data_IF_181389885392
#
_entry.id   IF_181389885392
#
_cell.length_a   1.000
_cell.length_b   1.000
_cell.length_c   1.000
_cell.angle_alpha   90.00
_cell.angle_beta   90.00
_cell.angle_gamma   90.00
#
_symmetry.space_group_name_H-M   'P 1'
#
loop_
_entity.id
_entity.type
_entity.pdbx_description
1 polymer ?
#
# COMPACT_ATOMS: atom_id res chain seq x y z
N UNK A 1 10.67 -34.73 -2.59
CA UNK A 1 10.18 -33.91 -3.61
C UNK A 1 9.69 -32.62 -2.84
N UNK A 2 10.36 -31.49 -1.54
CA UNK A 2 9.61 -31.05 -1.00
C UNK A 2 9.02 -29.89 -1.70
N UNK A 3 9.97 -29.66 -3.04
CA UNK A 3 9.43 -28.55 -3.78
C UNK A 3 8.02 -28.59 -4.46
N UNK A 4 7.82 -29.63 -4.77
CA UNK A 4 6.29 -30.33 -5.32
C UNK A 4 5.56 -30.27 -4.10
N UNK A 5 5.36 -30.86 -3.21
CA UNK A 5 4.86 -30.60 -2.04
C UNK A 5 4.07 -28.92 -1.23
N UNK A 6 5.28 -27.71 -1.61
CA UNK A 6 4.74 -26.62 -1.49
C UNK A 6 4.26 -26.03 -2.48
N UNK A 7 4.29 -26.38 -3.57
CA UNK A 7 3.83 -26.03 -5.15
C UNK A 7 1.98 -26.44 -4.72
N UNK A 8 1.97 -27.37 -4.46
CA UNK A 8 0.51 -27.88 -4.34
C UNK A 8 -0.01 -27.48 -3.09
N UNK A 9 1.18 -27.43 -2.01
CA UNK A 9 -0.06 -26.46 -0.93
C UNK A 9 -0.31 -25.06 -1.45
N UNK A 10 0.71 -24.33 -2.08
CA UNK A 10 0.24 -22.91 -2.84
C UNK A 10 -1.18 -22.85 -4.14
N UNK A 11 -1.14 -23.80 -4.69
CA UNK A 11 -2.16 -24.30 -5.15
C UNK A 11 -3.53 -24.99 -4.57
N UNK A 12 -3.69 -25.54 -3.30
CA UNK A 12 -4.18 -25.46 -2.59
C UNK A 12 -4.84 -24.65 -1.77
N UNK A 13 -3.79 -23.60 -1.49
CA UNK A 13 -4.07 -22.43 -0.77
C UNK A 13 -4.99 -21.47 -1.84
N UNK A 14 -4.50 -21.24 -3.03
CA UNK A 14 -5.22 -20.68 -3.84
C UNK A 14 -6.76 -20.83 -4.03
N UNK A 15 -6.65 -22.18 -4.30
CA UNK A 15 -8.22 -23.03 -4.24
C UNK A 15 -9.47 -22.74 -3.09
N UNK A 16 -9.04 -22.87 -1.74
CA UNK A 16 -9.05 -22.64 -0.67
C UNK A 16 -9.78 -21.31 -0.41
N UNK A 17 -8.98 -20.51 -1.19
CA UNK A 17 -9.28 -18.57 -0.96
C UNK A 17 -10.17 -18.39 -2.32
N UNK A 18 -9.78 -18.83 -3.04
CA UNK A 18 -10.10 -18.33 -4.50
C UNK A 18 -11.87 -19.22 -4.78
N UNK A 19 -11.72 -20.61 -4.92
CA UNK A 19 -12.34 -21.26 -4.88
C UNK A 19 -13.76 -21.21 -3.91
N UNK A 20 -13.06 -22.23 -2.82
CA UNK A 20 -14.13 -21.60 -1.15
C UNK A 20 -14.20 -20.53 -0.77
N UNK A 21 -13.63 -19.43 -1.32
CA UNK A 21 -14.31 -18.26 -0.14
C UNK A 21 -13.76 -18.39 0.88
N UNK A 22 -13.12 -19.41 1.35
CA UNK A 22 -12.73 -19.42 2.84
C UNK A 22 -11.44 -18.42 3.45
N UNK A 23 -11.53 -17.91 4.52
CA UNK A 23 -11.03 -16.55 5.04
C UNK A 23 -9.67 -17.36 5.12
N UNK A 24 -8.32 -16.40 4.20
CA UNK A 24 -7.18 -16.29 4.21
C UNK A 24 -6.46 -16.76 5.52
N UNK A 25 -6.33 -16.56 6.72
CA UNK A 25 -5.95 -17.07 8.16
C UNK A 25 -6.55 -18.66 8.70
N UNK A 26 -7.47 -18.75 8.07
CA UNK A 26 -8.02 -20.65 8.00
C UNK A 26 -7.46 -20.71 7.13
N UNK A 27 -7.45 -21.10 5.57
CA UNK A 27 -6.90 -21.17 4.71
C UNK A 27 -5.20 -21.54 4.74
N UNK A 28 -4.45 -20.94 5.62
CA UNK A 28 -2.94 -21.00 5.64
C UNK A 28 -3.09 -21.70 6.56
N UNK A 29 -3.47 -22.02 7.78
CA UNK A 29 -3.78 -23.04 8.79
C UNK A 29 -3.83 -24.58 8.31
N UNK A 30 -4.87 -24.27 7.48
CA UNK A 30 -5.13 -25.51 7.32
C UNK A 30 -3.80 -26.30 5.96
N UNK A 31 -3.45 -25.61 5.25
CA UNK A 31 -2.81 -25.78 4.11
C UNK A 31 -1.42 -25.59 5.01
N UNK A 32 -0.60 -25.10 5.90
CA UNK A 32 0.55 -25.42 6.62
C UNK A 32 0.34 -26.85 7.70
N UNK A 33 -0.70 -27.34 7.94
CA UNK A 33 -0.74 -28.58 8.70
C UNK A 33 -0.90 -29.68 7.38
N UNK A 34 -1.44 -29.70 6.16
CA UNK A 34 -1.51 -30.25 5.69
C UNK A 34 -0.13 -30.62 4.55
N UNK A 35 0.72 -29.74 4.38
CA UNK A 35 2.42 -29.24 3.71
C UNK A 35 3.09 -29.87 5.06
N UNK A 36 3.04 -30.05 6.25
CA UNK A 36 3.38 -30.64 7.84
C UNK A 36 3.63 -31.82 7.39
N UNK A 37 2.34 -32.33 7.01
CA UNK A 37 1.93 -33.93 6.83
C UNK A 37 2.11 -34.60 6.04
N UNK A 38 2.52 -33.64 4.56
CA UNK A 38 3.16 -34.04 3.59
C UNK A 38 4.65 -34.38 3.14
N UNK A 39 5.10 -33.37 4.15
CA UNK A 39 6.53 -33.36 4.25
C UNK A 39 7.15 -34.70 5.49
N UNK A 40 6.37 -35.05 6.26
CA UNK A 40 6.48 -35.64 6.65
C UNK A 40 6.85 -36.05 8.65
N UNK A 41 6.79 -34.55 8.87
CA UNK A 41 6.59 -33.86 10.34
C UNK A 41 5.31 -34.49 11.50
N UNK A 42 6.52 -34.83 12.85
CA UNK A 42 6.28 -35.81 13.36
C UNK A 42 4.42 -35.27 13.75
N UNK A 43 3.35 -35.43 14.01
CA UNK A 43 2.06 -34.70 14.40
C UNK A 43 2.10 -33.84 15.74
N UNK A 44 2.92 -34.72 16.62
CA UNK A 44 3.34 -34.05 18.09
C UNK A 44 3.77 -32.79 17.57
N UNK A 45 4.68 -32.32 17.02
CA UNK A 45 5.30 -31.31 16.71
C UNK A 45 4.88 -30.04 15.47
N UNK A 46 3.88 -30.22 14.92
CA UNK A 46 3.38 -29.78 13.83
C UNK A 46 2.30 -28.34 14.39
N UNK A 47 2.00 -28.51 15.41
CA UNK A 47 1.39 -27.34 15.84
C UNK A 47 2.19 -25.90 16.51
N UNK A 48 2.90 -27.31 17.34
CA UNK A 48 4.41 -26.02 17.80
C UNK A 48 5.44 -25.21 16.92
N UNK A 49 5.12 -26.30 15.75
CA UNK A 49 5.59 -25.81 14.51
C UNK A 49 4.94 -24.19 14.00
N UNK A 50 3.97 -24.75 13.80
CA UNK A 50 2.53 -23.66 13.05
C UNK A 50 2.83 -22.35 13.94
N UNK A 51 2.54 -22.77 15.55
CA UNK A 51 2.55 -21.73 16.35
C UNK A 51 4.30 -20.91 16.36
N UNK A 52 5.24 -21.23 16.55
CA UNK A 52 6.05 -20.88 15.99
C UNK A 52 6.58 -20.08 15.20
N UNK A 53 6.03 -20.88 13.87
CA UNK A 53 6.14 -19.75 12.67
C UNK A 53 5.45 -18.70 13.19
N UNK A 54 4.47 -18.98 13.17
CA UNK A 54 3.35 -17.78 12.88
C UNK A 54 3.91 -16.06 14.19
N UNK A 55 4.39 -16.80 15.46
CA UNK A 55 4.70 -16.05 16.51
C UNK A 55 5.73 -15.58 16.59
N UNK A 56 6.86 -16.02 15.60
CA UNK A 56 7.99 -15.14 14.97
C UNK A 56 7.66 -13.84 14.09
N UNK A 57 6.90 -14.57 12.97
CA UNK A 57 6.47 -13.75 12.35
C UNK A 57 5.91 -12.40 13.13
N UNK A 58 4.07 -12.45 13.65
CA UNK A 58 3.95 -11.69 14.63
C UNK A 58 4.86 -10.80 15.60
N UNK A 59 5.77 -11.30 16.32
CA UNK A 59 6.55 -10.85 17.33
C UNK A 59 7.16 -9.42 16.33
N UNK A 60 8.09 -9.98 15.35
CA UNK A 60 8.65 -9.12 14.70
C UNK A 60 7.82 -7.62 14.05
N UNK A 61 6.88 -8.35 13.80
CA UNK A 61 5.86 -7.10 12.62
C UNK A 61 4.41 -6.50 13.26
N UNK A 62 4.21 -6.93 14.85
CA UNK A 62 3.20 -6.03 15.61
C UNK A 62 3.47 -4.78 16.14
N UNK A 63 4.70 -4.48 16.50
CA UNK A 63 5.24 -3.17 16.58
C UNK A 63 5.04 -2.21 15.27
N UNK A 64 5.71 -2.34 14.35
CA UNK A 64 5.57 -2.06 12.78
C UNK A 64 4.43 -1.45 12.04
N UNK A 65 3.16 -2.52 12.19
CA UNK A 65 1.71 -2.71 12.15
C UNK A 65 1.17 -1.69 12.98
N UNK A 66 1.25 -1.85 14.29
CA UNK A 66 0.56 -1.10 15.43
C UNK A 66 1.07 0.18 15.36
N UNK A 67 1.83 0.64 15.23
CA UNK A 67 2.64 2.13 15.10
C UNK A 67 2.70 2.75 13.53
N UNK A 68 2.67 2.07 12.82
CA UNK A 68 2.38 2.54 11.52
C UNK A 68 0.74 2.64 11.40
N UNK A 69 -0.36 1.66 11.78
CA UNK A 69 -1.48 1.80 12.23
C UNK A 69 -2.29 3.18 12.88
N UNK A 70 -1.49 3.10 13.97
CA UNK A 70 -1.85 4.30 14.46
C UNK A 70 -1.39 5.83 13.80
N UNK A 71 0.18 5.62 13.38
CA UNK A 71 0.30 6.80 12.26
C UNK A 71 -0.88 7.48 11.57
N UNK A 72 -0.78 6.63 10.71
CA UNK A 72 -2.44 6.27 9.39
C UNK A 72 -3.27 6.96 10.05
N UNK A 73 -3.46 6.10 11.05
CA UNK A 73 -4.98 6.79 11.90
C UNK A 73 -5.19 8.05 12.07
N UNK A 74 -4.04 8.37 12.89
CA UNK A 74 -4.10 9.78 13.38
C UNK A 74 -4.23 11.03 12.30
N UNK A 75 -2.97 10.53 10.80
CA UNK A 75 -3.00 11.86 9.88
C UNK A 75 -4.73 11.70 9.12
N UNK A 76 -4.82 10.45 8.77
CA UNK A 76 -6.35 10.73 8.27
C UNK A 76 -7.90 11.39 9.65
N UNK A 77 -7.31 11.03 10.82
CA UNK A 77 -8.38 11.31 11.41
C UNK A 77 -8.23 13.20 11.85
N UNK A 78 -6.44 13.49 11.83
CA UNK A 78 -6.56 14.95 11.88
C UNK A 78 -6.91 15.76 10.91
N UNK A 79 -7.36 15.10 9.60
CA UNK A 79 -7.17 15.81 7.98
C UNK A 79 -6.16 16.04 7.33
N UNK A 80 -4.95 15.66 7.92
CA UNK A 80 -3.86 16.05 7.81
C UNK A 80 -3.39 15.60 6.09
N UNK A 81 -4.23 13.97 5.64
CA UNK A 81 -4.48 13.51 4.37
C UNK A 81 -5.36 14.04 3.73
N UNK A 82 -6.07 14.84 4.06
CA UNK A 82 -7.14 15.83 3.02
C UNK A 82 -6.44 16.87 2.77
N UNK A 83 -5.68 17.30 4.01
CA UNK A 83 -4.36 19.29 3.40
C UNK A 83 -3.54 18.76 2.70
N UNK A 84 -3.08 17.27 2.35
CA UNK A 84 -1.71 16.85 1.20
C UNK A 84 -2.71 17.06 0.17
N UNK A 85 -3.75 16.52 0.02
CA UNK A 85 -4.52 16.26 -1.34
C UNK A 85 -5.03 17.55 -1.71
N UNK A 86 -5.78 18.35 -1.27
CA UNK A 86 -6.13 19.64 -1.72
C UNK A 86 -4.81 20.19 -1.87
N UNK A 87 -3.96 20.55 -1.11
CA UNK A 87 -2.53 21.44 -1.78
C UNK A 87 -1.93 20.91 -2.83
N UNK A 88 -2.11 20.05 -2.77
CA UNK A 88 -1.35 19.43 -4.46
C UNK A 88 -2.00 19.99 -5.36
N UNK A 89 -3.70 19.68 -5.24
CA UNK A 89 -4.35 19.99 -6.36
C UNK A 89 -4.46 21.62 -6.52
N UNK A 90 -4.11 22.54 -5.67
CA UNK A 90 -4.07 23.54 -5.96
C UNK A 90 -2.97 24.00 -5.94
N UNK A 91 -1.77 23.70 -6.01
CA UNK A 91 -0.60 24.37 -6.69
C UNK A 91 -0.48 23.45 -7.76
N UNK A 92 -0.81 22.37 -8.25
CA UNK A 92 -0.62 22.07 -9.58
C UNK A 92 -1.98 22.37 -10.57
N UNK A 93 -2.28 22.91 -9.98
CA UNK A 93 -3.46 23.86 -11.09
C UNK A 93 -4.40 22.83 -11.66
N UNK A 94 -5.54 23.31 -12.47
CA UNK A 94 -6.63 22.48 -13.52
C UNK A 94 -5.55 21.54 -14.38
N UNK A 95 -5.02 22.29 -15.00
CA UNK A 95 -4.16 21.62 -15.95
C UNK A 95 -3.28 20.19 -16.06
N UNK A 96 -2.70 20.15 -14.90
CA UNK A 96 -1.67 19.02 -14.30
C UNK A 96 -2.23 18.84 -13.08
N UNK A 97 -3.57 18.73 -13.11
CA UNK A 97 -4.69 17.81 -11.97
C UNK A 97 -4.38 15.84 -11.87
N UNK A 98 -4.11 15.67 -13.08
CA UNK A 98 -4.09 14.13 -13.10
C UNK A 98 -2.52 14.08 -12.43
N UNK A 99 -1.38 14.73 -12.90
CA UNK A 99 -0.48 14.74 -12.01
C UNK A 99 -0.02 15.10 -10.03
N UNK A 100 -1.32 15.78 -9.71
CA UNK A 100 -1.32 16.30 -8.53
C UNK A 100 -2.01 15.08 -7.40
N UNK A 101 -2.96 14.60 -8.43
CA UNK A 101 -3.32 13.25 -7.79
C UNK A 101 -2.23 12.10 -7.55
N UNK A 102 -1.63 12.44 -8.60
CA UNK A 102 -0.78 10.43 -8.56
C UNK A 102 0.17 10.97 -7.31
N UNK A 103 0.63 12.27 -7.48
CA UNK A 103 1.50 12.96 -5.96
C UNK A 103 0.92 12.78 -4.84
N UNK A 104 -0.10 13.50 -4.59
CA UNK A 104 -1.16 13.13 -3.77
C UNK A 104 -1.39 11.56 -2.94
N UNK A 105 -1.92 10.64 -4.08
CA UNK A 105 -2.00 9.39 -3.68
C UNK A 105 -0.63 8.28 -3.57
N UNK A 106 0.74 9.05 -3.75
CA UNK A 106 1.58 8.31 -3.92
C UNK A 106 2.58 9.08 -2.30
N UNK A 107 2.29 9.93 -1.78
CA UNK A 107 2.54 10.66 -0.54
C UNK A 107 1.74 9.93 0.23
N UNK A 108 0.42 9.82 0.56
CA UNK A 108 -0.46 9.49 1.21
C UNK A 108 -0.63 8.01 1.18
N UNK A 109 0.22 7.07 -0.21
CA UNK A 109 -0.27 5.60 0.17
C UNK A 109 1.16 4.60 0.76
N UNK A 110 2.29 6.13 0.91
CA UNK A 110 3.31 5.97 1.50
C UNK A 110 3.57 5.71 3.27
N UNK A 111 2.15 6.33 3.06
CA UNK A 111 1.68 6.73 4.68
C UNK A 111 0.87 5.97 5.38
N UNK A 112 0.23 5.28 4.83
CA UNK A 112 -1.59 4.92 5.09
C UNK A 112 -1.67 3.74 4.35
N UNK A 113 -2.76 2.87 4.92
CA UNK A 113 -2.94 1.76 4.18
C UNK A 113 -3.46 2.07 2.76
N UNK A 114 -3.41 0.86 1.52
CA UNK A 114 -4.61 1.16 1.07
C UNK A 114 -5.86 1.33 0.70
N UNK A 115 -6.49 0.56 1.52
CA UNK A 115 -8.09 0.83 2.03
C UNK A 115 -8.49 2.43 2.32
N UNK A 116 -7.49 2.56 3.51
CA UNK A 116 -7.86 3.78 3.91
C UNK A 116 -7.45 5.02 3.30
N UNK A 117 -6.67 4.91 2.51
CA UNK A 117 -6.18 5.98 1.34
C UNK A 117 -6.97 6.29 0.14
N UNK A 118 -7.23 5.53 -0.20
CA UNK A 118 -8.67 5.11 -1.04
C UNK A 118 -10.15 5.69 -0.53
N UNK A 119 -10.51 5.30 0.30
CA UNK A 119 -11.64 5.74 0.85
C UNK A 119 -12.05 7.45 1.03
N UNK A 120 -10.27 7.76 1.22
CA UNK A 120 -9.88 9.42 1.33
C UNK A 120 -9.93 9.87 0.63
N UNK A 121 -9.29 9.25 -0.30
CA UNK A 121 -9.31 9.90 -1.97
C UNK A 121 -10.57 10.18 -2.85
N UNK A 122 -10.87 9.04 -2.80
CA UNK A 122 -12.64 8.75 -3.49
C UNK A 122 -13.15 10.13 -3.32
N UNK A 123 -13.37 10.70 -2.30
CA UNK A 123 -14.65 11.88 -2.09
C UNK A 123 -13.72 13.27 -2.95
N UNK A 124 -12.73 13.56 -2.70
CA UNK A 124 -11.77 14.32 -3.07
C UNK A 124 -11.50 14.05 -5.06
N UNK A 125 -11.41 13.32 -5.46
CA UNK A 125 -11.45 12.62 -6.68
C UNK A 125 -12.95 13.35 -6.94
N UNK A 126 -14.00 12.62 -6.35
CA UNK A 126 -14.80 13.12 -7.07
C UNK A 126 -15.50 14.58 -6.91
N UNK A 127 -15.21 15.41 -5.80
CA UNK A 127 -15.26 16.78 -6.50
C UNK A 127 -14.25 16.99 -7.01
N UNK A 128 -13.53 17.10 -7.49
CA UNK A 128 -12.24 17.65 -8.22
C UNK A 128 -13.21 17.52 -10.06
N UNK A 129 -13.24 15.68 -10.23
CA UNK A 129 -13.60 15.46 -11.33
C UNK A 129 -15.10 16.35 -11.55
N UNK A 130 -15.95 16.52 -10.72
CA UNK A 130 -17.84 17.26 -11.16
C UNK A 130 -17.20 18.63 -11.23
N UNK A 131 -15.85 19.57 -10.32
CA UNK A 131 -15.84 20.84 -10.82
C UNK A 131 -15.16 21.03 -11.95
N UNK A 132 -14.13 20.20 -12.48
CA UNK A 132 -13.24 20.46 -14.01
C UNK A 132 -14.02 19.52 -14.90
N UNK A 133 -14.99 18.70 -14.81
CA UNK A 133 -16.13 18.37 -15.71
C UNK A 133 -15.02 17.37 -16.60
N UNK A 134 -14.44 16.74 -15.87
CA UNK A 134 -13.35 15.52 -16.22
C UNK A 134 -14.15 14.20 -15.43
N UNK A 135 -13.44 13.19 -16.74
CA UNK A 135 -14.14 11.76 -16.06
C UNK A 135 -13.58 11.17 -14.55
N UNK A 136 -13.97 10.60 -13.86
CA UNK A 136 -13.72 10.15 -12.40
C UNK A 136 -12.70 9.46 -12.70
N UNK A 137 -12.63 8.28 -13.98
CA UNK A 137 -11.76 7.56 -14.17
C UNK A 137 -10.62 7.97 -14.77
N UNK A 138 -10.73 9.32 -15.15
CA UNK A 138 -9.22 9.76 -15.06
C UNK A 138 -8.39 10.38 -14.16
N UNK A 139 -9.21 10.33 -13.22
CA UNK A 139 -8.45 10.72 -11.85
C UNK A 139 -8.61 9.30 -11.16
N UNK A 140 -9.35 8.62 -11.27
CA UNK A 140 -9.24 7.32 -10.41
C UNK A 140 -8.45 6.58 -10.36
N UNK A 141 -8.19 5.91 -11.74
CA UNK A 141 -7.16 4.73 -12.53
C UNK A 141 -5.85 5.57 -11.57
N UNK A 142 -5.09 6.43 -11.72
CA UNK A 142 -4.15 7.36 -11.64
C UNK A 142 -4.00 7.08 -10.40
N UNK A 143 -4.76 7.45 -9.15
CA UNK A 143 -5.01 7.58 -7.63
C UNK A 143 -4.86 5.72 -7.80
N UNK A 144 -5.87 5.09 -7.51
CA UNK A 144 -5.68 3.50 -7.64
C UNK A 144 -4.14 2.66 -7.70
N UNK A 145 -3.70 3.31 -8.64
CA UNK A 145 -2.29 3.09 -9.38
C UNK A 145 -1.30 3.11 -8.65
N UNK A 146 -1.36 4.95 -7.94
CA UNK A 146 -0.36 5.18 -6.64
C UNK A 146 -0.63 4.57 -5.63
N UNK A 147 -1.56 4.59 -5.22
CA UNK A 147 -2.05 3.88 -3.96
C UNK A 147 -1.38 2.55 -4.01
N UNK A 148 -1.63 1.63 -4.88
CA UNK A 148 -1.85 0.30 -5.26
C UNK A 148 0.11 -0.17 -4.88
N UNK A 149 0.80 0.58 -5.91
CA UNK A 149 1.95 0.43 -5.84
C UNK A 149 2.85 0.60 -5.19
N UNK A 150 2.26 1.82 -4.15
CA UNK A 150 3.43 2.30 -2.88
C UNK A 150 2.94 1.10 -2.09
N UNK A 151 1.58 0.69 -1.74
CA UNK A 151 1.17 -0.82 -0.64
C UNK A 151 1.85 -2.12 -1.12
N UNK A 152 2.06 -2.74 -2.29
CA UNK A 152 2.48 -3.42 -2.73
C UNK A 152 4.05 -3.47 -2.83
N UNK A 153 5.06 -2.25 -3.26
CA UNK A 153 6.21 -2.56 -3.27
C UNK A 153 7.23 -1.82 -2.01
N UNK A 154 6.61 -0.76 -1.45
CA UNK A 154 7.16 -0.21 -0.37
C UNK A 154 7.27 -0.47 1.21
N UNK A 155 7.94 -1.20 1.76
CA UNK A 155 8.31 -1.09 3.13
C UNK A 155 7.75 -0.02 3.83
N UNK A 156 7.10 0.59 5.22
CA UNK A 156 7.10 -0.73 5.88
C UNK A 156 5.62 -1.54 5.83
N UNK A 157 5.42 -1.32 4.33
CA UNK A 157 4.13 -2.29 4.81
C UNK A 157 3.77 -4.15 4.72
N UNK A 158 3.42 -4.18 4.99
CA UNK A 158 3.19 -6.24 5.69
C UNK A 158 3.95 -6.89 4.67
N UNK A 159 3.68 -6.40 3.20
CA UNK A 159 4.04 -8.46 1.87
C UNK A 159 5.46 -7.72 2.12
N UNK A 160 5.71 -6.25 1.76
CA UNK A 160 7.04 -6.04 1.42
C UNK A 160 8.09 -6.11 2.41
N UNK A 161 7.91 -5.89 3.88
CA UNK A 161 8.55 -5.98 4.99
C UNK A 161 8.62 -7.61 4.99
N UNK A 162 7.48 -8.34 5.22
CA UNK A 162 7.63 -10.01 5.64
C UNK A 162 8.69 -10.24 4.33
N UNK A 163 8.67 -9.98 3.36
CA UNK A 163 9.23 -10.63 2.35
C UNK A 163 10.77 -10.39 1.91
N UNK A 164 10.75 -9.03 2.44
CA UNK A 164 12.29 -8.42 3.00
C UNK A 164 13.04 -9.24 3.92
N UNK A 165 11.96 -9.34 5.22
CA UNK A 165 12.99 -10.54 6.32
C UNK A 165 13.02 -12.06 6.63
N UNK A 166 12.39 -12.62 5.50
CA UNK A 166 12.45 -13.65 4.94
C UNK A 166 13.62 -14.26 4.15
N UNK A 167 13.75 -13.07 3.72
CA UNK A 167 15.04 -13.17 2.63
C UNK A 167 16.46 -12.39 3.07
N UNK A 168 16.26 -12.11 4.21
CA UNK A 168 17.41 -11.30 5.13
C UNK A 168 18.09 -9.89 4.47
N UNK A 169 16.73 -9.61 3.94
CA UNK A 169 17.39 -8.71 3.04
C UNK A 169 17.26 -6.87 3.95
N UNK A 170 18.01 -6.27 3.79
CA UNK A 170 17.97 -4.90 4.10
C UNK A 170 16.82 -4.02 3.61
N UNK A 171 16.03 -4.11 4.90
CA UNK A 171 14.78 -3.28 4.86
C UNK A 171 14.65 -1.79 3.85
N UNK A 172 15.99 -0.87 4.15
CA UNK A 172 16.29 0.24 3.65
C UNK A 172 16.85 -0.28 2.19
N UNK A 173 17.62 -0.95 1.61
CA UNK A 173 17.61 -1.79 0.35
C UNK A 173 16.79 -1.56 -0.61
N UNK A 174 15.55 -2.45 0.23
CA UNK A 174 14.47 -2.71 -0.44
C UNK A 174 13.88 -1.45 -0.47
N UNK A 175 13.23 -0.61 0.36
CA UNK A 175 13.22 0.84 0.30
C UNK A 175 13.15 1.62 -1.12
N UNK A 176 14.93 1.70 -1.32
CA UNK A 176 15.69 1.98 -2.27
C UNK A 176 15.38 1.99 -3.66
N UNK A 177 15.26 0.37 -3.54
CA UNK A 177 14.62 -0.22 -4.66
C UNK A 177 13.67 -0.45 -5.46
N UNK A 178 12.56 -0.41 -4.05
CA UNK A 178 11.20 -0.36 -4.29
C UNK A 178 10.33 1.35 -5.02
N UNK A 179 11.34 2.35 -4.79
CA UNK A 179 11.21 3.57 -5.13
C UNK A 179 11.49 3.77 -6.60
N UNK A 180 12.81 3.29 -7.03
CA UNK A 180 12.91 3.24 -7.99
C UNK A 180 12.11 2.88 -9.28
N UNK A 181 11.67 1.38 -8.40
CA UNK A 181 10.90 0.89 -9.77
C UNK A 181 9.45 1.36 -9.39
N UNK A 182 8.88 1.93 -7.99
CA UNK A 182 7.52 2.46 -8.03
C UNK A 182 7.22 3.32 -8.75
N UNK A 183 8.33 4.63 -8.94
CA UNK A 183 7.75 5.65 -9.60
C UNK A 183 7.47 5.76 -11.06
N UNK A 184 8.36 4.41 -12.08
CA UNK A 184 8.22 3.79 -13.18
C UNK A 184 6.74 3.47 -13.53
N UNK A 185 6.90 2.96 -12.19
CA UNK A 185 5.06 1.81 -12.14
C UNK A 185 4.20 2.65 -12.22
N UNK A 186 3.82 3.58 -11.42
CA UNK A 186 3.34 4.70 -11.11
C UNK A 186 2.78 4.89 -12.26
N UNK A 187 3.41 5.67 -13.34
CA UNK A 187 3.69 6.17 -14.25
C UNK A 187 3.18 5.62 -15.04
N UNK A 188 3.60 4.28 -15.77
CA UNK A 188 2.86 3.79 -16.87
C UNK A 188 1.73 3.16 -16.03
N UNK A 189 1.12 2.56 -14.97
CA UNK A 189 -0.06 1.94 -15.24
C UNK A 189 -0.87 3.27 -14.37
N UNK A 190 -0.72 4.33 -14.02
CA UNK A 190 -1.70 5.20 -13.82
C UNK A 190 -1.75 6.29 -15.09
N UNK A 191 -1.53 7.60 -15.09
CA UNK A 191 -1.65 8.22 -16.33
C UNK A 191 -1.48 7.84 -17.62
N UNK A 192 -0.63 7.33 -17.94
CA UNK A 192 0.15 6.26 -19.48
C UNK A 192 -1.19 5.38 -19.77
N UNK A 193 -1.69 4.63 -18.73
CA UNK A 193 -1.97 3.41 -18.80
C UNK A 193 -3.84 4.05 -18.47
N UNK A 194 -3.96 5.24 -18.38
CA UNK A 194 -5.18 6.07 -17.97
C UNK A 194 -5.55 6.79 -19.93
N UNK A 195 -4.67 7.05 -20.10
CA UNK A 195 -4.96 7.37 -21.68
C UNK A 195 -5.19 6.07 -22.33
N UNK A 196 -4.26 5.04 -22.54
CA UNK A 196 -4.69 3.71 -23.30
C UNK A 196 -6.11 3.22 -22.25
N UNK A 197 -6.64 3.15 -21.64
CA UNK A 197 -8.03 2.81 -21.51
C UNK A 197 -8.88 3.47 -21.86
N UNK A 198 -8.84 4.76 -22.29
CA UNK A 198 -9.73 5.65 -22.55
C UNK A 198 -9.82 5.57 -24.11
N UNK A 199 -8.73 5.13 -24.45
CA UNK A 199 -8.91 4.83 -26.11
C UNK A 199 -9.45 3.44 -26.10
N UNK A 200 -9.56 2.71 -25.41
CA UNK A 200 -10.32 1.03 -25.70
C UNK A 200 -11.35 1.16 -25.16
N UNK A 201 -11.58 1.97 -23.98
CA UNK A 201 -13.05 1.84 -23.52
C UNK A 201 -13.66 3.04 -23.27
N UNK A 202 -13.81 3.90 -24.13
CA UNK A 202 -14.06 5.39 -24.24
C UNK A 202 -15.27 5.78 -23.33
N UNK A 203 -16.44 4.84 -23.43
CA UNK A 203 -17.62 5.05 -22.87
C UNK A 203 -18.00 4.72 -21.95
N UNK A 204 -16.94 4.41 -20.93
CA UNK A 204 -16.65 4.42 -19.46
C UNK A 204 -16.37 5.68 -18.75
N UNK A 205 -15.50 6.57 -19.97
CA UNK A 205 -14.74 7.69 -19.14
C UNK A 205 -16.08 8.84 -19.49
N UNK A 206 -17.18 8.66 -19.77
CA UNK A 206 -18.16 9.80 -20.62
C UNK A 206 -19.38 9.73 -19.02
N UNK A 207 -19.07 8.07 -18.27
CA UNK A 207 -19.84 8.33 -17.02
C UNK A 207 -19.28 9.23 -16.06
N UNK A 208 -20.34 10.08 -15.65
CA UNK A 208 -20.49 10.47 -14.15
C UNK A 208 -20.67 9.87 -13.10
N UNK A 209 -19.81 9.39 -12.42
CA UNK A 209 -20.35 8.78 -11.40
C UNK A 209 -21.19 8.98 -10.10
N UNK A 210 -21.65 8.14 -9.33
CA UNK A 210 -22.79 8.24 -8.26
C UNK A 210 -22.18 8.81 -7.13
N UNK A 211 -21.95 9.50 -6.39
CA UNK A 211 -20.86 9.86 -5.26
C UNK A 211 -22.10 8.89 -3.82
N UNK A 212 -23.32 9.14 -4.44
CA UNK A 212 -24.76 8.62 -3.23
C UNK A 212 -24.20 7.07 -2.53
N UNK A 213 -23.91 6.23 -3.26
CA UNK A 213 -23.13 5.03 -2.90
C UNK A 213 -22.53 4.70 -2.23
N UNK A 214 -21.85 5.74 -1.90
CA UNK A 214 -19.87 5.91 -0.80
C UNK A 214 -20.18 5.87 0.81
N UNK A 215 -21.45 6.46 1.33
CA UNK A 215 -21.93 6.36 2.44
C UNK A 215 -21.59 7.77 3.07
N UNK A 216 -21.27 8.29 3.89
CA UNK A 216 -20.87 9.54 4.49
C UNK A 216 -19.42 9.68 4.88
N UNK A 217 -18.55 10.93 4.05
CA UNK A 217 -17.41 10.65 3.97
C UNK A 217 -17.35 11.76 5.21
N UNK A 218 -15.92 11.76 5.95
CA UNK A 218 -15.48 12.60 6.69
C UNK A 218 -14.90 13.68 6.28
N UNK A 219 -15.09 15.10 5.84
CA UNK A 219 -15.09 16.21 5.29
C UNK A 219 -14.46 17.20 6.24
N UNK A 220 -13.37 17.20 6.12
CA UNK A 220 -12.85 18.49 7.51
C UNK A 220 -12.54 19.77 6.88
N UNK A 221 -13.22 20.64 7.78
CA UNK A 221 -12.65 22.29 7.18
C UNK A 221 -10.80 22.37 7.01
N UNK A 222 -10.61 23.22 5.53
CA UNK A 222 -9.21 23.20 5.74
C UNK A 222 -8.70 23.94 7.28
N UNK A 223 -9.20 24.69 7.64
CA UNK A 223 -8.68 25.54 9.07
C UNK A 223 -8.67 24.73 9.97
N UNK A 224 -9.24 23.96 9.68
CA UNK A 224 -9.33 22.78 11.48
C UNK A 224 -7.65 21.73 10.97
N UNK A 225 -7.57 21.73 9.91
CA UNK A 225 -6.26 20.45 9.34
C UNK A 225 -4.91 20.69 9.99
N UNK A 226 -3.63 20.36 9.96
CA UNK A 226 -2.52 20.81 10.50
C UNK A 226 -2.10 21.14 8.91
N UNK A 227 -1.59 21.99 8.93
CA UNK A 227 -0.70 22.62 8.07
C UNK A 227 0.25 22.04 6.86
N UNK A 228 0.59 21.88 5.67
CA UNK A 228 0.75 21.18 4.41
C UNK A 228 2.01 20.70 4.75
N UNK A 229 3.07 21.28 5.35
CA UNK A 229 4.75 20.83 5.42
C UNK A 229 4.63 19.76 6.88
N UNK A 230 3.84 19.87 7.96
CA UNK A 230 3.44 19.11 9.21
C UNK A 230 2.89 17.44 8.94
N UNK A 231 2.22 17.78 7.94
CA UNK A 231 1.05 16.79 7.22
C UNK A 231 2.17 15.28 6.60
N UNK A 232 2.98 16.32 5.26
CA UNK A 232 3.49 15.53 5.02
C UNK A 232 4.70 14.77 5.69
N UNK A 233 4.99 15.61 6.35
CA UNK A 233 6.51 15.38 7.33
C UNK A 233 6.09 13.98 8.06
N UNK A 234 5.20 14.04 9.14
CA UNK A 234 4.07 12.96 9.65
C UNK A 234 4.23 11.84 8.69
N UNK A 235 3.32 12.00 7.67
CA UNK A 235 3.07 10.84 6.85
C UNK A 235 4.47 10.44 6.14
N UNK A 236 5.22 11.11 5.63
CA UNK A 236 6.48 10.40 5.44
C UNK A 236 7.46 10.47 6.61
N UNK A 237 7.24 10.44 7.85
CA UNK A 237 8.32 10.46 8.77
C UNK A 237 8.97 8.72 8.47
N UNK A 238 7.87 7.67 8.89
CA UNK A 238 8.67 6.10 8.82
C UNK A 238 9.34 6.28 7.76
N UNK A 239 9.57 6.49 6.42
CA UNK A 239 10.15 6.11 5.32
C UNK A 239 11.81 7.37 5.35
N UNK A 240 10.83 8.50 6.07
CA UNK A 240 12.18 9.49 6.48
C UNK A 240 13.32 8.89 7.06
N UNK A 241 12.87 8.21 8.80
CA UNK A 241 13.96 7.72 9.20
C UNK A 241 14.46 6.52 8.46
N UNK A 242 13.83 5.28 7.99
CA UNK A 242 14.46 4.06 7.35
C UNK A 242 15.26 5.16 5.93
N UNK A 243 14.95 6.01 5.42
CA UNK A 243 15.88 6.66 4.34
C UNK A 243 17.30 6.95 5.23
N UNK A 244 17.12 7.88 6.43
CA UNK A 244 18.59 7.89 7.14
C UNK A 244 19.44 7.11 7.60
N UNK A 245 18.35 5.59 8.22
CA UNK A 245 19.07 4.59 8.65
C UNK A 245 19.55 3.74 7.60
N UNK A 246 19.50 4.02 6.66
CA UNK A 246 19.81 2.83 4.89
C UNK A 246 20.95 3.81 4.40
N UNK A 247 20.92 5.28 4.82
CA UNK A 247 21.74 6.08 4.53
C UNK A 247 23.06 5.68 5.46
N UNK A 248 23.04 5.85 6.28
CA UNK A 248 24.32 5.17 7.56
C UNK A 248 24.98 4.36 7.76
N UNK A 249 23.89 3.21 7.44
CA UNK A 249 24.60 1.94 7.14
C UNK A 249 25.11 1.79 6.02
N UNK A 250 24.73 2.25 4.49
CA UNK A 250 25.91 2.03 3.53
C UNK A 250 27.10 2.83 3.52
N UNK A 251 27.16 4.26 4.18
CA UNK A 251 28.21 5.16 5.12
C UNK A 251 29.03 4.21 5.58
N UNK A 252 28.47 3.70 7.20
CA UNK A 252 29.13 2.83 7.95
C UNK A 252 30.42 1.61 6.81
N UNK A 253 29.39 1.14 5.90
CA UNK A 253 30.19 -0.10 5.39
C UNK A 253 30.63 0.30 4.25
N UNK A 254 30.74 1.73 3.91
CA UNK A 254 31.94 2.22 2.87
C UNK A 254 32.85 3.02 3.38
N UNK A 255 32.86 3.42 4.50
CA UNK A 255 33.88 3.62 5.88
C UNK A 255 34.76 2.77 6.17
N UNK A 256 33.98 2.05 6.58
CA UNK A 256 34.76 1.10 7.00
C UNK A 256 34.58 0.90 9.00
N UNK A 257 33.89 1.36 9.43
CA UNK A 257 33.24 2.10 10.65
C UNK A 257 31.82 0.65 11.30
N UNK A 258 32.27 -0.66 11.39
CA UNK A 258 31.39 -1.25 12.49
C UNK A 258 30.71 -0.60 13.23
#
# INVERSE_FOLDING_TARGET
MPLVIVAIGILALLGLIMGLKLNTFISLIIVSFGVALALGMPLNEIVKTIEAGLGGTLGHLALIFGLGAMLGKLIADSGGAQRIAMTLVHKFGEKNIQWAVVAASFIIGVALFFEVGLVLLIPIVFAISRQLKVSILYLGIPMAAALSVTHGFLPPHPGPTVIAGEYGADIGEVLLYGFIIAIPTVILAGPIFTKLAKKLVPASFTKTGNIASLGEQKEFKLEDTPGFGISVFTAMLPVILMSIATIITLLQKTIGFE
#
